data_IF_933766017681
#
_entry.id   IF_933766017681
#
_cell.length_a   1.000
_cell.length_b   1.000
_cell.length_c   1.000
_cell.angle_alpha   90.00
_cell.angle_beta   90.00
_cell.angle_gamma   90.00
#
_symmetry.space_group_name_H-M   'P 1'
#
loop_
_entity.id
_entity.type
_entity.pdbx_description
1 polymer ?
#
# COMPACT_ATOMS: atom_id res chain seq x y z
N UNK A 1 7.83 -6.69 3.24
CA UNK A 1 9.07 -6.09 2.85
C UNK A 1 9.82 -7.30 3.46
N UNK A 2 10.08 -7.42 5.06
CA UNK A 2 11.22 -8.22 5.46
C UNK A 2 11.55 -9.35 4.87
N UNK A 3 10.40 -10.44 4.03
CA UNK A 3 10.60 -11.70 3.88
C UNK A 3 11.12 -11.78 2.30
N UNK A 4 10.95 -10.15 1.63
CA UNK A 4 11.94 -10.17 0.24
C UNK A 4 13.18 -9.40 0.39
N UNK A 5 13.50 -9.16 1.74
CA UNK A 5 15.24 -9.22 1.74
C UNK A 5 15.77 -10.48 1.76
N UNK A 6 14.92 -11.54 2.03
CA UNK A 6 15.72 -13.14 2.17
C UNK A 6 15.13 -13.79 0.64
N UNK A 7 14.63 -13.15 -0.43
CA UNK A 7 14.19 -13.36 -1.85
C UNK A 7 13.09 -14.42 -1.43
N UNK A 8 12.15 -14.54 -0.42
CA UNK A 8 10.77 -14.85 -0.23
C UNK A 8 9.59 -13.99 -0.74
N UNK A 9 8.97 -14.45 -2.04
CA UNK A 9 7.63 -13.87 -2.37
C UNK A 9 6.79 -13.85 -0.81
N UNK A 10 6.76 -12.32 -1.32
CA UNK A 10 5.85 -11.76 0.11
C UNK A 10 4.58 -10.96 -0.42
N UNK A 11 3.60 -10.89 0.48
CA UNK A 11 2.41 -10.67 -0.04
C UNK A 11 1.83 -9.61 1.23
N UNK A 12 1.78 -8.31 1.40
CA UNK A 12 0.95 -7.58 2.25
C UNK A 12 -0.62 -7.53 2.07
N UNK A 13 -1.46 -7.94 2.71
CA UNK A 13 -3.21 -7.81 2.57
C UNK A 13 -3.68 -7.22 3.48
N UNK A 14 -4.14 -5.86 3.53
CA UNK A 14 -4.98 -5.23 4.28
C UNK A 14 -6.02 -4.51 3.74
N UNK A 15 -7.21 -4.35 4.72
CA UNK A 15 -8.68 -4.01 4.41
C UNK A 15 -8.29 -2.55 4.77
N UNK A 16 -9.09 -1.52 4.02
CA UNK A 16 -9.29 0.05 4.14
C UNK A 16 -10.27 0.24 5.34
N UNK A 17 -10.05 -0.63 6.72
CA UNK A 17 -11.15 -0.26 7.48
C UNK A 17 -10.44 -0.64 9.10
N UNK A 18 -10.22 0.21 9.91
CA UNK A 18 -9.65 -0.10 11.07
C UNK A 18 -10.90 0.04 12.21
N UNK A 19 -12.05 -0.49 11.69
CA UNK A 19 -13.73 -0.43 12.52
C UNK A 19 -13.30 -1.79 13.43
N UNK A 20 -13.46 -2.05 14.76
CA UNK A 20 -13.48 -3.37 15.40
C UNK A 20 -14.31 -4.70 14.43
N UNK A 21 -14.70 -4.23 13.58
CA UNK A 21 -16.16 -5.14 13.20
C UNK A 21 -16.15 -4.97 11.75
N UNK A 22 -14.11 -5.09 11.40
CA UNK A 22 -14.38 -4.98 9.96
C UNK A 22 -14.43 -5.83 9.09
N UNK A 23 -15.33 -6.29 7.95
CA UNK A 23 -14.96 -7.46 7.38
C UNK A 23 -14.45 -7.68 6.50
N UNK A 24 -13.79 -8.91 6.35
CA UNK A 24 -12.64 -9.28 5.60
C UNK A 24 -13.12 -10.36 4.26
N UNK A 25 -14.30 -10.28 4.28
CA UNK A 25 -14.77 -11.49 3.18
C UNK A 25 -14.34 -10.82 1.66
N UNK A 26 -14.29 -9.61 1.21
CA UNK A 26 -13.46 -9.20 0.22
C UNK A 26 -12.56 -9.54 0.27
N UNK A 27 -11.62 -9.06 1.39
CA UNK A 27 -10.19 -9.54 1.48
C UNK A 27 -9.58 -10.98 1.10
N UNK A 28 -10.50 -12.14 1.59
CA UNK A 28 -9.97 -13.62 1.29
C UNK A 28 -10.26 -13.68 0.49
N UNK A 29 -11.86 -13.21 -0.68
CA UNK A 29 -11.74 -13.75 -1.89
C UNK A 29 -11.05 -12.98 -2.74
N UNK A 30 -10.28 -12.07 -2.88
CA UNK A 30 -9.50 -11.59 -3.70
C UNK A 30 -8.02 -11.98 -3.45
N UNK A 31 -7.71 -11.75 -1.92
CA UNK A 31 -6.37 -12.31 -1.45
C UNK A 31 -6.31 -13.74 -2.08
N UNK A 32 -7.22 -14.84 -1.76
CA UNK A 32 -7.00 -16.61 -2.89
C UNK A 32 -6.92 -16.05 -4.25
N UNK A 33 -7.61 -15.34 -5.01
CA UNK A 33 -7.31 -15.15 -6.49
C UNK A 33 -6.26 -14.80 -6.58
N UNK A 34 -5.57 -13.71 -5.94
CA UNK A 34 -4.43 -13.07 -6.11
C UNK A 34 -3.29 -14.32 -5.90
N UNK A 35 -2.97 -14.61 -5.04
CA UNK A 35 -2.16 -16.20 -4.48
C UNK A 35 -2.44 -16.77 -5.36
N UNK A 36 -2.96 -17.11 -5.70
CA UNK A 36 -3.87 -18.34 -7.11
C UNK A 36 -2.89 -18.02 -7.88
N UNK A 37 -3.11 -16.66 -8.88
CA UNK A 37 -2.55 -16.44 -9.80
C UNK A 37 -1.08 -16.66 -9.72
N UNK A 38 -0.19 -16.06 -8.92
CA UNK A 38 0.94 -15.86 -8.90
C UNK A 38 1.96 -17.39 -8.56
N UNK A 39 1.16 -18.49 -7.31
CA UNK A 39 1.69 -19.52 -8.03
C UNK A 39 1.40 -20.43 -9.64
N UNK A 40 0.46 -19.79 -9.95
CA UNK A 40 0.15 -20.53 -11.29
C UNK A 40 1.42 -19.68 -12.15
N UNK A 41 2.11 -18.79 -11.92
CA UNK A 41 2.84 -17.94 -12.62
C UNK A 41 3.60 -17.81 -12.35
N UNK A 42 4.15 -18.77 -11.01
CA UNK A 42 6.28 -18.56 -10.50
C UNK A 42 6.84 -18.20 -11.11
N UNK A 43 7.09 -19.03 -12.46
CA UNK A 43 8.13 -19.62 -13.21
C UNK A 43 8.54 -18.31 -13.97
N UNK A 44 7.49 -17.22 -13.70
CA UNK A 44 7.69 -16.09 -15.13
C UNK A 44 7.80 -15.21 -14.40
N UNK A 45 7.14 -14.81 -13.29
CA UNK A 45 7.45 -13.86 -12.55
C UNK A 45 8.84 -13.31 -11.42
N UNK A 46 9.58 -11.99 -12.08
CA UNK A 46 10.59 -11.45 -11.34
C UNK A 46 10.43 -11.94 -9.76
N UNK A 47 12.25 -11.95 -9.03
CA UNK A 47 12.35 -12.15 -7.53
C UNK A 47 13.34 -11.04 -7.66
N UNK A 48 12.79 -10.59 -6.03
CA UNK A 48 11.77 -11.16 -5.26
C UNK A 48 10.73 -10.35 -5.32
N UNK A 49 9.42 -11.24 -5.13
CA UNK A 49 8.48 -10.80 -5.18
C UNK A 49 7.76 -10.09 -3.93
N UNK A 50 7.60 -8.87 -4.07
CA UNK A 50 6.47 -8.28 -2.98
C UNK A 50 5.42 -7.17 -3.17
N UNK A 51 4.24 -7.86 -3.13
CA UNK A 51 2.68 -7.12 -3.12
C UNK A 51 2.24 -6.47 -2.03
N UNK A 52 2.06 -5.01 -2.32
CA UNK A 52 0.95 -4.55 -1.24
C UNK A 52 -0.28 -4.22 -1.85
N UNK A 53 -1.35 -5.35 -1.04
CA UNK A 53 -2.30 -5.39 -1.07
C UNK A 53 -3.20 -4.53 -0.79
N UNK A 54 -4.59 -3.94 -1.05
CA UNK A 54 -5.42 -3.58 -0.09
C UNK A 54 -6.40 -3.03 -0.90
N UNK A 55 -7.65 -3.74 0.42
CA UNK A 55 -8.89 -3.61 0.10
C UNK A 55 -9.64 -2.48 0.38
N UNK A 56 -10.76 -2.06 -0.19
CA UNK A 56 -11.49 -1.10 0.03
C UNK A 56 -12.61 -1.41 0.77
N UNK A 57 -12.76 -0.55 1.40
CA UNK A 57 -13.92 -0.87 2.68
C UNK A 57 -15.54 -0.35 2.21
N UNK A 58 -15.67 -1.65 1.68
CA UNK A 58 -17.35 -2.06 1.26
C UNK A 58 -17.55 -3.89 1.02
N UNK A 59 -18.86 -3.74 1.30
CA UNK A 59 -18.94 -5.43 1.16
C UNK A 59 -18.37 -5.70 -0.22
N UNK A 60 -18.37 -7.45 0.16
CA UNK A 60 -17.50 -7.98 -0.54
C UNK A 60 -18.19 -7.96 -2.14
N UNK A 61 -19.07 -8.22 -2.55
CA UNK A 61 -20.32 -8.00 -3.67
C UNK A 61 -20.33 -6.44 -4.09
N UNK A 62 -19.68 -5.66 -3.81
CA UNK A 62 -19.61 -4.14 -4.17
C UNK A 62 -17.89 -4.09 -5.00
N UNK A 63 -17.18 -5.26 -4.83
CA UNK A 63 -16.11 -5.05 -5.65
C UNK A 63 -15.68 -4.94 -6.62
N UNK A 64 -15.48 -4.40 -7.75
CA UNK A 64 -15.36 -4.13 -8.81
C UNK A 64 -14.98 -4.66 -9.31
N UNK A 65 -13.71 -5.17 -8.68
CA UNK A 65 -12.36 -5.56 -9.32
C UNK A 65 -11.09 -5.73 -8.99
N UNK A 66 -10.43 -6.21 -9.52
CA UNK A 66 -8.64 -6.22 -8.92
C UNK A 66 -7.95 -4.76 -9.92
N UNK A 67 -7.08 -3.96 -9.59
CA UNK A 67 -6.48 -3.20 -10.27
C UNK A 67 -4.71 -3.16 -9.89
N UNK A 68 -4.12 -3.67 -10.65
CA UNK A 68 -2.26 -3.02 -10.92
C UNK A 68 -2.35 -1.72 -10.46
N UNK A 69 -1.79 -0.92 -9.13
CA UNK A 69 -1.50 0.59 -9.39
C UNK A 69 -0.18 0.51 -8.98
N UNK A 70 -0.19 1.98 -8.73
CA UNK A 70 1.34 2.77 -8.56
C UNK A 70 0.61 2.94 -7.10
N UNK A 71 1.71 3.19 -6.24
CA UNK A 71 1.75 4.17 -4.88
C UNK A 71 1.10 5.39 -5.47
N UNK A 72 0.27 6.39 -4.58
CA UNK A 72 0.05 7.38 -5.14
C UNK A 72 1.15 8.59 -4.28
N UNK A 73 1.47 9.64 -5.28
CA UNK A 73 1.77 11.05 -4.48
C UNK A 73 1.46 11.74 -3.58
N UNK A 74 1.70 11.79 -2.26
CA UNK A 74 0.88 12.42 -1.47
C UNK A 74 1.58 12.44 -0.20
N UNK A 75 1.67 13.26 0.86
CA UNK A 75 2.18 13.19 2.23
C UNK A 75 1.06 13.06 3.57
N UNK A 76 1.80 12.77 4.27
CA UNK A 76 1.34 13.04 5.52
C UNK A 76 1.04 14.04 6.29
N UNK A 77 -0.15 15.06 6.60
CA UNK A 77 0.08 16.71 7.20
C UNK A 77 -0.11 16.29 8.64
N UNK A 78 0.48 16.17 9.50
CA UNK A 78 0.73 15.97 10.84
C UNK A 78 0.16 16.89 11.47
N UNK A 79 -0.78 16.61 12.67
CA UNK A 79 -1.25 17.38 13.68
C UNK A 79 -0.75 17.12 15.21
N UNK A 80 -0.94 17.85 16.03
CA UNK A 80 -1.14 17.77 17.80
C UNK A 80 -1.73 18.06 18.53
N UNK A 81 -2.76 17.25 18.84
CA UNK A 81 -4.36 16.93 19.54
C UNK A 81 -3.02 17.25 21.36
N UNK A 82 -3.16 18.48 22.01
CA UNK A 82 -3.18 18.71 23.09
C UNK A 82 -4.13 18.14 24.03
N UNK A 83 -3.68 17.19 25.01
CA UNK A 83 -4.38 16.75 26.15
C UNK A 83 -3.74 16.84 27.28
N UNK A 84 -4.47 16.73 28.53
CA UNK A 84 -3.99 16.45 30.00
C UNK A 84 -4.11 15.60 30.82
N UNK A 85 -3.75 14.77 31.13
CA UNK A 85 -3.44 13.19 32.14
C UNK A 85 -4.32 14.00 33.24
N UNK A 86 -4.76 13.00 34.13
CA UNK A 86 -5.00 12.73 35.50
C UNK A 86 -4.91 13.92 36.65
N UNK A 87 -3.05 14.14 36.26
CA UNK A 87 -2.44 14.72 37.23
C UNK A 87 -2.21 16.31 36.77
N UNK A 88 -3.05 16.40 35.63
CA UNK A 88 -2.45 18.05 34.61
C UNK A 88 -1.04 18.12 34.13
N UNK A 89 -0.86 17.21 33.76
CA UNK A 89 0.12 16.76 32.56
C UNK A 89 0.02 17.11 31.09
N UNK A 90 0.49 18.08 30.64
CA UNK A 90 0.46 18.36 28.88
C UNK A 90 0.67 16.89 28.24
N UNK A 91 0.10 16.62 27.58
CA UNK A 91 0.82 15.51 26.31
C UNK A 91 0.16 15.82 24.91
N UNK A 92 0.99 14.92 23.74
CA UNK A 92 -0.02 15.69 22.78
C UNK A 92 0.24 13.87 21.76
N UNK A 93 -1.25 14.07 21.42
CA UNK A 93 -1.66 12.88 20.02
C UNK A 93 -1.11 13.40 19.14
N UNK A 94 -0.30 12.69 18.72
CA UNK A 94 0.04 12.93 16.87
C UNK A 94 -1.20 12.26 16.26
N UNK A 95 -1.46 13.11 15.94
CA UNK A 95 -3.02 12.96 14.01
C UNK A 95 -2.26 13.12 13.08
N UNK A 96 -3.13 13.32 11.84
CA UNK A 96 -3.28 14.41 10.44
C UNK A 96 -4.33 13.45 9.96
N UNK A 97 -3.68 14.01 8.47
CA UNK A 97 -4.69 13.53 7.25
C UNK A 97 -3.77 13.83 5.92
N UNK A 98 -4.38 12.05 5.00
CA UNK A 98 -2.95 12.09 4.40
C UNK A 98 -3.44 13.00 3.03
N UNK A 99 -2.73 13.81 2.33
CA UNK A 99 -3.14 14.89 1.62
C UNK A 99 -2.39 14.10 -0.20
N UNK A 100 -3.40 13.69 -0.52
CA UNK A 100 -3.31 13.12 -1.99
C UNK A 100 -3.11 14.45 -2.63
N UNK A 101 -1.63 14.30 -3.40
CA UNK A 101 -1.02 15.41 -4.64
C UNK A 101 -1.70 15.29 -5.66
N UNK A 102 -1.75 13.82 -6.62
CA UNK A 102 -2.73 13.50 -7.59
C UNK A 102 -4.45 13.52 -7.37
N UNK A 103 -5.10 13.46 -6.73
CA UNK A 103 -6.24 12.91 -7.05
C UNK A 103 -7.07 11.99 -8.29
N UNK A 104 -6.98 13.12 -9.46
CA UNK A 104 -7.57 12.93 -10.49
C UNK A 104 -6.84 11.56 -11.28
N UNK A 105 -5.59 10.81 -10.39
CA UNK A 105 -4.87 10.10 -11.63
C UNK A 105 -4.75 8.50 -11.02
N UNK A 106 -5.79 8.16 -12.11
CA UNK A 106 -6.45 6.99 -11.99
C UNK A 106 -5.67 5.24 -11.93
N UNK A 107 -4.75 5.79 -11.99
CA UNK A 107 -4.05 4.57 -12.05
C UNK A 107 -2.52 4.47 -10.38
N UNK A 108 -3.40 4.95 -9.58
CA UNK A 108 -2.81 4.96 -8.22
C UNK A 108 -4.10 4.38 -7.29
N UNK A 109 -3.25 3.74 -6.27
CA UNK A 109 -3.83 3.04 -5.45
C UNK A 109 -5.00 3.58 -4.47
N UNK A 110 -4.61 4.53 -4.11
CA UNK A 110 -5.58 5.57 -3.48
C UNK A 110 -7.22 5.82 -4.52
N UNK A 111 -6.56 5.83 -5.63
CA UNK A 111 -7.75 5.85 -6.67
C UNK A 111 -8.95 4.79 -7.51
N UNK A 112 -8.27 3.69 -6.72
CA UNK A 112 -8.41 2.30 -6.74
C UNK A 112 -9.44 2.10 -5.66
N UNK A 113 -8.99 2.54 -4.59
CA UNK A 113 -9.61 2.11 -3.18
C UNK A 113 -11.26 2.98 -3.09
N UNK A 114 -11.09 4.22 -3.49
CA UNK A 114 -12.15 5.43 -3.47
C UNK A 114 -12.76 4.64 -4.81
N UNK A 115 -12.34 4.03 -5.48
CA UNK A 115 -13.39 3.40 -6.79
C UNK A 115 -14.01 1.98 -6.70
N UNK A 116 -13.91 1.63 -5.23
CA UNK A 116 -14.56 0.04 -4.62
C UNK A 116 -13.27 -0.96 -5.95
N UNK A 117 -12.20 -0.68 -6.01
CA UNK A 117 -11.19 -1.87 -6.35
C UNK A 117 -10.19 -2.14 -5.28
N UNK A 118 -9.80 -3.72 -5.51
CA UNK A 118 -9.07 -3.85 -4.76
C UNK A 118 -7.18 -3.50 -5.70
N UNK A 119 -6.70 -2.60 -4.56
CA UNK A 119 -5.34 -2.12 -5.36
C UNK A 119 -4.23 -3.25 -5.09
N UNK A 120 -3.47 -3.44 -6.09
CA UNK A 120 -2.46 -4.24 -5.97
C UNK A 120 -1.02 -3.44 -6.51
N UNK A 121 -0.18 -3.39 -5.57
CA UNK A 121 1.04 -2.64 -6.01
C UNK A 121 2.04 -2.87 -5.89
N UNK A 122 2.93 -3.19 -6.83
CA UNK A 122 4.34 -4.07 -6.74
C UNK A 122 5.02 -3.44 -6.16
N UNK A 123 6.30 -3.81 -4.91
CA UNK A 123 6.69 -3.00 -4.33
C UNK A 123 7.81 -4.02 -4.10
N UNK A 124 9.03 -2.67 -4.44
CA UNK A 124 10.77 -3.30 -3.70
C UNK A 124 11.25 -2.67 -2.85
N UNK A 125 11.90 -3.30 -2.43
CA UNK A 125 13.07 -2.77 -0.94
C UNK A 125 14.10 -2.51 -1.29
N UNK A 126 14.56 -2.33 -2.81
CA UNK A 126 15.99 -1.43 -3.29
C UNK A 126 15.24 0.00 -3.79
N UNK A 127 15.86 1.01 -3.03
CA UNK A 127 15.47 2.77 -3.13
C UNK A 127 16.37 3.26 -4.18
N UNK A 128 17.33 2.50 -4.89
CA UNK A 128 18.20 3.38 -5.84
C UNK A 128 17.17 3.69 -7.14
N UNK A 129 17.87 4.68 -7.42
CA UNK A 129 17.54 5.19 -8.50
C UNK A 129 18.54 4.96 -9.73
N UNK A 130 18.31 3.77 -10.16
CA UNK A 130 19.20 2.86 -11.55
C UNK A 130 19.55 4.24 -12.46
N UNK A 131 18.57 4.83 -13.17
CA UNK A 131 18.66 5.90 -14.11
C UNK A 131 19.27 7.04 -13.57
N UNK A 132 19.21 7.33 -12.05
CA UNK A 132 20.02 8.73 -11.67
C UNK A 132 21.56 8.07 -11.84
N UNK A 133 21.59 7.18 -10.78
CA UNK A 133 22.78 6.67 -11.31
C UNK A 133 23.59 6.36 -12.42
N UNK A 134 22.89 5.83 -13.21
CA UNK A 134 23.94 5.85 -14.28
C UNK A 134 23.77 7.25 -15.77
N UNK A 135 22.59 8.32 -15.53
CA UNK A 135 23.09 9.97 -15.66
C UNK A 135 24.62 10.20 -14.71
N UNK A 136 24.61 10.26 -13.83
CA UNK A 136 25.59 10.16 -13.07
C UNK A 136 26.98 9.50 -12.92
N UNK A 137 27.30 8.43 -13.73
CA UNK A 137 27.96 7.85 -13.90
C UNK A 137 28.93 8.90 -14.79
N UNK A 138 30.38 9.04 -14.50
CA UNK A 138 31.29 10.00 -14.71
C UNK A 138 30.99 11.80 -14.82
N UNK A 139 30.24 11.76 -14.37
CA UNK A 139 29.80 13.18 -13.39
C UNK A 139 30.22 13.55 -12.65
N UNK A 140 30.10 12.81 -11.56
CA UNK A 140 30.96 12.70 -10.15
C UNK A 140 32.12 11.38 -10.64
N UNK A 141 33.50 11.79 -10.42
CA UNK A 141 34.69 11.42 -10.14
C UNK A 141 35.84 11.75 -9.14
#
# INVERSE_FOLDING_TARGET
>A
IEGSFYGVPSIGLSVDDHSPDADFEGAMECGERIIRAILENEAILPRPLCLNVNVPRCAASEIKGIRLSRQTRGFWREDFYARQDPQGRDYFWLTGAFQNAEPDAEDTDEWALAHRYVSVVPVQVDMTDYRMLKSLDGLIK
#
